data_IF_354815847120
#
_entry.id   IF_354815847120
#
_cell.length_a   1.000
_cell.length_b   1.000
_cell.length_c   1.000
_cell.angle_alpha   90.00
_cell.angle_beta   90.00
_cell.angle_gamma   90.00
#
_symmetry.space_group_name_H-M   'P 1'
#
loop_
_entity.id
_entity.type
_entity.pdbx_description
1 polymer ?
#
# COMPACT_ATOMS: atom_id res chain seq x y z
N UNK A 1 -40.09 -7.24 -30.15
CA UNK A 1 -40.03 -7.76 -28.93
C UNK A 1 -38.57 -8.25 -28.84
N UNK A 2 -38.10 -8.92 -29.60
CA UNK A 2 -36.62 -9.75 -29.85
C UNK A 2 -35.32 -8.54 -29.48
N UNK A 3 -35.66 -7.24 -30.54
CA UNK A 3 -34.59 -6.62 -30.05
C UNK A 3 -34.91 -5.82 -29.38
N UNK A 4 -35.73 -5.46 -28.27
CA UNK A 4 -35.31 -4.72 -27.04
C UNK A 4 -34.55 -5.50 -26.10
N UNK A 5 -34.44 -6.85 -26.01
CA UNK A 5 -34.00 -7.50 -25.31
C UNK A 5 -32.81 -7.68 -25.85
N UNK A 6 -32.18 -7.64 -27.20
CA UNK A 6 -30.99 -7.38 -27.57
C UNK A 6 -29.75 -6.40 -27.08
N UNK A 7 -30.90 -5.35 -27.22
CA UNK A 7 -30.16 -4.41 -27.30
C UNK A 7 -30.26 -3.94 -25.24
N UNK A 8 -30.73 -4.64 -24.64
CA UNK A 8 -30.65 -4.39 -22.79
C UNK A 8 -29.41 -5.82 -22.67
N UNK A 9 -29.35 -6.41 -23.35
CA UNK A 9 -27.87 -7.02 -22.93
C UNK A 9 -26.87 -7.04 -23.52
N UNK A 10 -26.68 -6.08 -24.50
CA UNK A 10 -24.93 -5.17 -25.31
C UNK A 10 -25.52 -4.16 -24.06
N UNK A 11 -26.00 -3.23 -23.60
CA UNK A 11 -26.02 -2.12 -22.77
C UNK A 11 -25.79 -2.85 -21.54
N UNK A 12 -26.08 -3.84 -21.16
CA UNK A 12 -25.93 -4.10 -19.43
C UNK A 12 -24.37 -4.90 -19.62
N UNK A 13 -24.05 -5.39 -20.74
CA UNK A 13 -22.71 -5.75 -20.73
C UNK A 13 -21.71 -4.52 -21.17
N UNK A 14 -21.86 -3.43 -21.36
CA UNK A 14 -21.04 -2.48 -21.98
C UNK A 14 -21.07 -1.45 -20.63
N UNK A 15 -22.29 -1.35 -19.70
CA UNK A 15 -22.48 -1.26 -18.53
C UNK A 15 -21.11 -1.91 -17.77
N UNK A 16 -21.33 -2.79 -17.24
CA UNK A 16 -20.93 -3.81 -16.16
C UNK A 16 -19.24 -3.69 -16.84
N UNK A 17 -18.42 -3.87 -17.74
CA UNK A 17 -17.63 -3.38 -18.26
C UNK A 17 -16.91 -1.97 -17.73
N UNK A 18 -17.41 -0.98 -18.22
CA UNK A 18 -17.04 0.41 -17.18
C UNK A 18 -17.59 0.48 -16.28
N UNK A 19 -18.09 -0.17 -15.07
CA UNK A 19 -18.12 0.35 -13.83
C UNK A 19 -17.23 -0.72 -13.27
N UNK A 20 -17.00 -2.13 -13.86
CA UNK A 20 -15.49 -3.18 -13.62
C UNK A 20 -13.98 -2.29 -13.74
N UNK A 21 -13.83 -1.37 -14.96
CA UNK A 21 -12.93 -1.14 -15.40
C UNK A 21 -12.46 0.26 -14.40
N UNK A 22 -13.55 1.09 -13.65
CA UNK A 22 -13.65 2.12 -13.15
C UNK A 22 -13.22 1.69 -11.60
N UNK A 23 -13.77 0.60 -10.87
CA UNK A 23 -13.47 0.14 -9.83
C UNK A 23 -11.94 -0.05 -9.70
N UNK A 24 -11.55 -1.18 -10.33
CA UNK A 24 -10.29 -1.87 -10.69
C UNK A 24 -9.41 -0.91 -10.50
N UNK A 25 -9.58 0.30 -11.00
CA UNK A 25 -8.54 1.56 -11.37
C UNK A 25 -8.14 2.14 -10.24
N UNK A 26 -9.63 2.08 -9.17
CA UNK A 26 -9.94 3.08 -7.73
C UNK A 26 -9.06 2.38 -6.75
N UNK A 27 -9.26 1.07 -6.93
CA UNK A 27 -8.39 0.24 -5.74
C UNK A 27 -6.91 0.28 -5.95
N UNK A 28 -6.96 0.19 -7.20
CA UNK A 28 -5.21 0.31 -7.75
C UNK A 28 -4.21 1.15 -7.04
N UNK A 29 -4.95 2.61 -7.42
CA UNK A 29 -4.77 3.48 -7.06
C UNK A 29 -4.51 4.27 -5.40
N UNK A 30 -5.67 3.72 -4.57
CA UNK A 30 -5.75 3.25 -3.50
C UNK A 30 -4.37 2.70 -2.81
N UNK A 31 -4.11 0.88 -3.26
CA UNK A 31 -3.02 0.37 -3.07
C UNK A 31 -1.95 0.70 -3.07
N UNK A 32 -1.20 1.57 -4.33
CA UNK A 32 -0.19 2.20 -4.99
C UNK A 32 0.26 3.49 -4.07
N UNK A 33 -0.93 4.20 -3.52
CA UNK A 33 -0.95 5.14 -2.49
C UNK A 33 -0.46 5.18 -1.04
N UNK A 34 -1.19 3.85 -0.90
CA UNK A 34 -0.37 3.22 0.42
C UNK A 34 0.44 2.19 0.84
N UNK A 35 0.84 1.65 -0.23
CA UNK A 35 2.65 1.32 -0.77
C UNK A 35 3.14 2.81 -0.30
N UNK A 36 3.28 3.98 -0.88
CA UNK A 36 3.96 5.04 -1.17
C UNK A 36 4.34 5.81 -0.12
N UNK A 37 3.32 5.41 1.14
CA UNK A 37 3.11 5.88 2.38
C UNK A 37 3.62 5.05 3.08
N UNK A 38 3.79 3.66 3.01
CA UNK A 38 4.31 2.89 3.79
C UNK A 38 6.22 2.89 3.99
N UNK A 39 6.63 2.81 2.48
CA UNK A 39 7.96 3.38 2.64
C UNK A 39 7.94 4.53 2.56
N UNK A 40 7.70 5.70 2.24
CA UNK A 40 8.40 7.49 3.06
C UNK A 40 8.45 7.02 4.62
N UNK A 41 7.74 5.88 5.53
CA UNK A 41 7.37 5.71 6.80
C UNK A 41 8.58 5.27 7.43
N UNK A 42 8.77 4.19 6.10
CA UNK A 42 9.67 3.20 6.05
C UNK A 42 11.25 3.74 6.17
N UNK A 43 11.72 4.67 4.87
CA UNK A 43 12.60 5.75 5.09
C UNK A 43 12.82 6.49 5.87
N UNK A 44 11.86 7.47 5.93
CA UNK A 44 11.95 8.24 7.47
C UNK A 44 12.54 7.62 8.68
N UNK A 45 12.01 6.82 9.12
CA UNK A 45 12.15 5.69 9.87
C UNK A 45 13.39 5.24 10.23
N UNK A 46 14.11 4.90 8.72
CA UNK A 46 15.50 4.82 8.60
C UNK A 46 16.48 6.01 9.36
N UNK A 47 15.74 7.01 8.49
CA UNK A 47 17.07 8.13 8.67
C UNK A 47 16.56 8.70 9.79
N UNK A 48 15.85 8.48 10.68
CA UNK A 48 15.52 8.99 12.30
C UNK A 48 15.87 7.98 13.15
N UNK A 49 16.48 6.58 12.70
CA UNK A 49 16.72 5.73 13.94
C UNK A 49 18.00 5.72 14.27
N UNK A 50 18.11 6.65 15.49
CA UNK A 50 19.13 6.56 16.15
C UNK A 50 19.63 5.09 17.17
N UNK A 51 18.06 5.26 17.72
CA UNK A 51 18.17 3.98 18.56
C UNK A 51 18.60 2.41 17.77
N UNK A 52 18.91 1.30 18.51
CA UNK A 52 18.91 -0.15 18.20
C UNK A 52 17.40 -0.43 18.54
N UNK A 53 16.06 -0.12 18.18
CA UNK A 53 15.06 -0.73 18.16
C UNK A 53 14.44 0.57 18.79
N UNK A 54 13.25 0.90 18.45
CA UNK A 54 11.99 1.83 18.43
C UNK A 54 11.28 1.54 17.85
N UNK A 55 10.02 2.52 18.32
CA UNK A 55 8.70 2.72 17.55
C UNK A 55 8.17 4.33 17.03
N UNK A 56 7.79 4.79 15.86
CA UNK A 56 7.74 6.03 14.94
C UNK A 56 6.08 6.14 15.33
N UNK A 57 5.34 6.81 15.53
CA UNK A 57 4.00 6.79 15.59
C UNK A 57 4.08 8.00 14.32
N UNK A 58 3.51 7.66 13.43
CA UNK A 58 3.09 8.45 12.09
C UNK A 58 1.81 8.58 12.60
N UNK A 59 1.68 10.09 11.50
CA UNK A 59 -0.04 10.02 11.45
C UNK A 59 -1.04 9.00 10.52
N UNK A 60 -0.61 8.33 9.64
CA UNK A 60 -0.95 7.32 9.01
C UNK A 60 -0.65 5.53 9.22
N UNK A 61 -0.40 5.34 10.34
CA UNK A 61 0.08 4.45 11.15
C UNK A 61 1.04 4.19 11.92
N UNK A 62 1.85 3.39 12.60
CA UNK A 62 2.76 3.29 13.22
C UNK A 62 3.87 1.90 12.45
N UNK A 63 5.27 2.96 12.32
CA UNK A 63 6.61 1.55 11.90
C UNK A 63 7.02 1.67 13.51
N UNK A 64 7.12 0.21 13.67
CA UNK A 64 8.04 -0.76 14.38
C UNK A 64 9.75 -0.66 13.75
N UNK A 65 10.69 -0.15 14.11
CA UNK A 65 12.28 -0.63 13.52
C UNK A 65 12.97 -1.46 14.90
N UNK A 66 13.41 -2.01 14.16
CA UNK A 66 14.67 -3.00 14.93
C UNK A 66 15.51 -3.23 14.16
N UNK A 67 16.77 -2.87 14.63
CA UNK A 67 18.27 -3.42 14.31
C UNK A 67 18.35 -4.11 14.73
N UNK A 68 18.91 -4.98 13.82
CA UNK A 68 19.48 -6.53 14.21
C UNK A 68 20.85 -6.57 13.77
N UNK A 69 21.94 -6.26 14.73
CA UNK A 69 23.43 -6.29 13.93
C UNK A 69 23.52 -5.02 12.99
N UNK A 70 23.68 -4.89 11.29
CA UNK A 70 23.86 -4.33 10.71
C UNK A 70 22.78 -4.53 9.51
N UNK A 71 21.70 -5.15 9.77
CA UNK A 71 20.26 -4.73 9.35
C UNK A 71 19.07 -3.92 10.02
N UNK A 72 19.02 -3.37 9.58
CA UNK A 72 17.57 -2.49 10.48
C UNK A 72 16.53 -3.41 9.40
N UNK A 73 15.43 -4.05 10.37
CA UNK A 73 14.52 -4.53 9.78
C UNK A 73 12.97 -2.92 10.47
N UNK A 74 12.44 -3.05 9.40
CA UNK A 74 11.23 -1.72 9.06
C UNK A 74 9.67 -2.11 9.48
N UNK A 75 8.56 -2.85 10.36
CA UNK A 75 7.45 -3.16 10.24
C UNK A 75 6.84 -1.76 10.06
N UNK A 76 6.03 -1.64 8.76
CA UNK A 76 5.05 -0.45 8.60
C UNK A 76 3.52 -1.18 8.90
N UNK A 77 2.93 -0.50 10.00
CA UNK A 77 1.56 -0.59 9.75
C UNK A 77 0.69 0.38 10.04
N UNK A 78 0.09 0.40 8.54
CA UNK A 78 -0.78 1.72 8.21
C UNK A 78 -2.16 1.98 8.74
N UNK A 79 -2.94 2.75 9.01
CA UNK A 79 -4.21 2.63 9.74
C UNK A 79 -5.01 1.88 9.32
N UNK A 80 -5.15 1.05 8.00
CA UNK A 80 -6.02 0.46 7.02
C UNK A 80 -5.62 -1.02 7.32
N UNK A 81 -5.26 -1.56 8.52
CA UNK A 81 -4.73 -2.76 8.69
C UNK A 81 -3.62 -3.56 8.23
N UNK A 82 -2.68 -2.69 6.82
CA UNK A 82 -1.64 -3.66 5.87
C UNK A 82 -0.56 -3.34 6.53
N UNK A 83 0.07 -4.32 6.28
CA UNK A 83 1.45 -4.04 7.31
C UNK A 83 2.65 -4.32 6.47
N UNK A 84 3.13 -3.80 6.18
CA UNK A 84 4.57 -3.72 5.34
C UNK A 84 5.39 -3.77 5.84
N UNK A 85 6.51 -4.83 5.64
CA UNK A 85 7.75 -5.00 6.05
C UNK A 85 9.17 -4.57 5.16
N UNK A 86 10.05 -4.24 5.34
CA UNK A 86 10.96 -3.69 4.73
C UNK A 86 12.32 -3.79 5.38
N UNK A 87 13.12 -4.34 4.99
CA UNK A 87 14.77 -5.33 5.14
C UNK A 87 15.56 -3.92 4.79
N UNK A 88 15.93 -3.29 5.65
CA UNK A 88 17.20 -2.46 5.23
C UNK A 88 18.68 -2.98 5.62
N UNK A 89 19.20 -3.39 4.87
CA UNK A 89 20.70 -4.09 4.62
C UNK A 89 21.30 -3.04 4.89
N UNK A 90 22.02 -1.96 5.85
CA UNK A 90 23.25 -1.18 5.30
C UNK A 90 24.56 -2.35 4.99
N UNK A 91 24.53 -2.58 3.45
CA UNK A 91 25.56 -2.77 3.30
C UNK A 91 26.48 -1.72 2.64
N UNK A 92 26.93 -1.41 4.06
CA UNK A 92 28.10 -0.24 3.76
C UNK A 92 29.50 -0.83 3.70
N UNK A 93 29.62 -0.52 2.48
CA UNK A 93 30.77 -0.78 1.65
C UNK A 93 31.81 0.16 1.60
#
# INVERSE_FOLDING_TARGET
MLYALLISVIFGMILSFYLSSIVENQKNLISQKEFLTAQLMARLTQEHADEKSGQIRFNHGISDYQKVGKTLNVTVKLENAVTYHFDFSNITE
#
